data_IF_792697094966
#
_entry.id   IF_792697094966
#
_cell.length_a   1.000
_cell.length_b   1.000
_cell.length_c   1.000
_cell.angle_alpha   90.00
_cell.angle_beta   90.00
_cell.angle_gamma   90.00
#
_symmetry.space_group_name_H-M   'P 1'
#
loop_
_entity.id
_entity.type
_entity.pdbx_description
1 polymer ?
#
# COMPACT_ATOMS: atom_id res chain seq x y z
N UNK A 1 4.21 -4.85 2.95
CA UNK A 1 5.97 -5.01 3.45
C UNK A 1 5.62 -4.42 5.33
N UNK A 2 5.05 -2.87 5.50
CA UNK A 2 4.03 -2.61 6.80
C UNK A 2 2.79 -3.76 7.38
N UNK A 3 2.52 -3.85 6.79
CA UNK A 3 0.86 -4.54 6.76
C UNK A 3 1.20 -6.19 7.59
N UNK A 4 2.58 -6.52 7.12
CA UNK A 4 3.35 -7.97 7.48
C UNK A 4 4.65 -7.90 8.61
N UNK A 5 4.21 -6.81 8.84
CA UNK A 5 5.58 -6.58 9.97
C UNK A 5 4.93 -6.40 11.70
N UNK A 6 3.42 -6.15 11.99
CA UNK A 6 2.36 -6.14 12.94
C UNK A 6 2.92 -5.44 13.91
N UNK A 7 1.99 -5.09 14.68
CA UNK A 7 2.31 -4.04 15.43
C UNK A 7 3.55 -3.89 16.61
N UNK A 8 4.29 -5.35 17.11
CA UNK A 8 4.85 -5.72 17.97
C UNK A 8 6.55 -5.23 16.84
N UNK A 9 6.31 -5.57 15.62
CA UNK A 9 7.75 -5.06 14.73
C UNK A 9 7.63 -3.59 14.22
N UNK A 10 6.66 -2.60 14.59
CA UNK A 10 6.57 -1.10 14.00
C UNK A 10 8.02 -0.32 14.97
N UNK A 11 8.18 -0.50 15.87
CA UNK A 11 9.43 0.12 16.71
C UNK A 11 10.65 0.19 16.03
N UNK A 12 10.83 -1.49 15.34
CA UNK A 12 12.00 -1.54 14.76
C UNK A 12 11.90 -1.82 13.38
N UNK A 13 10.63 -1.50 13.10
CA UNK A 13 10.67 -1.05 11.67
C UNK A 13 10.77 0.01 11.48
N UNK A 14 10.25 1.31 11.84
CA UNK A 14 10.97 3.04 11.88
C UNK A 14 12.26 3.23 12.47
N UNK A 15 12.81 2.14 13.08
CA UNK A 15 14.14 2.44 13.98
C UNK A 15 15.46 2.26 12.99
N UNK A 16 15.06 1.61 12.01
CA UNK A 16 15.52 0.54 11.14
C UNK A 16 15.74 2.12 10.10
N UNK A 17 14.24 2.19 9.57
CA UNK A 17 14.46 3.40 8.67
C UNK A 17 15.22 5.01 8.93
N UNK A 18 15.05 5.04 10.18
CA UNK A 18 15.96 6.35 10.93
C UNK A 18 17.41 6.15 10.85
N UNK A 19 18.07 4.98 10.72
CA UNK A 19 18.96 4.31 11.02
C UNK A 19 19.78 4.30 9.45
N UNK A 20 18.97 3.81 8.45
CA UNK A 20 19.77 3.47 6.86
C UNK A 20 18.91 4.81 6.29
N UNK A 21 18.68 5.81 6.62
CA UNK A 21 18.35 6.96 6.01
C UNK A 21 20.06 7.80 6.09
N UNK A 22 19.99 8.73 5.55
CA UNK A 22 20.85 9.94 4.99
C UNK A 22 20.56 10.65 6.09
N UNK A 23 21.83 11.66 6.87
CA UNK A 23 20.71 13.14 7.48
C UNK A 23 20.00 14.25 6.32
N UNK A 24 19.85 13.94 5.32
CA UNK A 24 19.66 14.83 4.33
C UNK A 24 18.56 14.11 3.59
N UNK A 25 18.61 12.60 3.85
CA UNK A 25 17.97 11.99 3.21
C UNK A 25 16.20 12.03 3.07
N UNK A 26 15.59 11.54 2.16
CA UNK A 26 14.20 11.17 1.81
C UNK A 26 13.69 9.86 2.17
N UNK A 27 12.57 9.40 2.75
CA UNK A 27 12.39 7.80 2.80
C UNK A 27 10.55 7.87 2.26
N UNK A 28 9.79 7.13 1.43
CA UNK A 28 8.97 6.82 1.48
C UNK A 28 8.45 5.68 1.65
N UNK A 29 7.49 6.09 2.72
CA UNK A 29 7.39 4.70 2.98
C UNK A 29 5.54 4.30 2.41
N UNK A 30 5.31 3.63 1.52
CA UNK A 30 3.86 2.89 0.79
C UNK A 30 3.10 1.85 1.60
N UNK A 31 2.56 1.59 1.96
CA UNK A 31 1.26 0.68 2.69
C UNK A 31 -0.27 1.22 2.58
N UNK A 32 -0.50 -0.04 2.58
CA UNK A 32 -2.21 -0.35 3.04
C UNK A 32 -2.48 -0.22 4.86
N UNK A 33 -3.59 0.73 5.15
CA UNK A 33 -3.50 1.22 6.33
C UNK A 33 -5.79 1.32 6.33
N UNK A 34 -5.64 1.92 7.58
CA UNK A 34 -7.09 2.44 7.54
C UNK A 34 -6.99 3.42 8.33
N UNK A 35 -8.77 4.35 8.37
CA UNK A 35 -8.83 5.36 8.96
C UNK A 35 -8.34 5.75 10.04
N UNK A 36 -9.31 4.74 11.42
CA UNK A 36 -8.93 4.72 12.58
C UNK A 36 -8.75 3.61 13.02
N UNK A 37 -9.32 2.31 13.25
CA UNK A 37 -9.60 1.00 13.63
C UNK A 37 -8.78 0.10 13.26
N UNK A 38 -7.29 0.36 13.49
CA UNK A 38 -6.38 -0.48 13.56
C UNK A 38 -6.43 -2.23 13.60
N UNK A 39 -6.02 -2.95 13.47
CA UNK A 39 -5.99 -4.25 13.80
C UNK A 39 -5.57 -5.38 12.68
N UNK A 40 -5.74 -6.41 12.99
CA UNK A 40 -5.98 -7.73 12.15
C UNK A 40 -6.93 -7.50 10.84
N UNK A 41 -5.96 -8.24 9.84
CA UNK A 41 -7.50 -8.34 8.48
C UNK A 41 -8.59 -9.46 8.71
N UNK A 42 -9.54 -9.68 8.48
CA UNK A 42 -10.17 -10.23 8.92
C UNK A 42 -10.09 -11.69 8.98
N UNK A 43 -11.11 -12.78 9.63
CA UNK A 43 -10.50 -13.92 9.65
C UNK A 43 -10.46 -14.55 8.60
N UNK A 44 -11.39 -14.56 7.26
CA UNK A 44 -11.54 -14.92 6.45
C UNK A 44 -10.00 -14.68 5.08
N UNK A 45 -9.42 -14.03 4.98
CA UNK A 45 -8.09 -12.98 4.71
C UNK A 45 -7.07 -13.67 5.41
N UNK A 46 -6.77 -13.60 6.77
CA UNK A 46 -5.76 -14.05 7.42
C UNK A 46 -5.67 -16.16 6.92
N UNK A 47 -7.05 -16.14 7.31
CA UNK A 47 -6.60 -18.44 6.71
C UNK A 47 -6.78 -18.24 5.50
N UNK A 48 -6.28 -17.55 4.31
CA UNK A 48 -6.81 -18.14 3.01
C UNK A 48 -5.70 -17.01 2.08
N UNK A 49 -5.58 -16.13 2.84
CA UNK A 49 -4.71 -15.22 1.66
C UNK A 49 -3.14 -14.67 2.21
N UNK A 50 -3.43 -13.92 3.65
CA UNK A 50 -2.45 -13.12 4.49
C UNK A 50 -2.77 -13.50 5.86
N UNK A 51 -1.78 -14.68 5.97
CA UNK A 51 -1.62 -15.21 7.54
C UNK A 51 -0.91 -13.96 8.50
N UNK A 52 -1.74 -13.85 9.64
CA UNK A 52 -0.56 -12.31 10.31
C UNK A 52 -0.92 -11.26 9.94
N UNK A 53 -1.56 -10.59 8.45
CA UNK A 53 -1.58 -9.32 7.97
C UNK A 53 -2.31 -8.81 8.78
N UNK A 54 -1.92 -7.95 9.02
CA UNK A 54 -2.53 -6.19 10.25
C UNK A 54 -2.34 -4.88 8.85
N UNK A 55 -3.51 -4.26 9.67
CA UNK A 55 -3.80 -2.93 9.08
C UNK A 55 -3.49 -1.86 10.05
N UNK A 56 -2.43 -1.30 9.79
CA UNK A 56 -2.30 0.02 10.61
C UNK A 56 -3.07 1.16 10.38
N UNK A 57 -3.52 2.41 11.66
CA UNK A 57 -4.14 3.36 11.71
C UNK A 57 -3.31 4.86 11.01
N UNK A 58 -3.38 5.53 10.30
CA UNK A 58 -2.85 6.41 10.43
C UNK A 58 -2.27 6.78 11.44
N UNK A 59 -3.18 7.47 12.89
CA UNK A 59 -2.41 8.16 13.87
C UNK A 59 -1.09 6.73 14.82
N UNK A 60 -1.43 5.74 14.47
CA UNK A 60 -0.32 4.63 14.81
C UNK A 60 0.56 4.75 13.54
N UNK A 61 0.59 4.75 12.93
CA UNK A 61 2.08 5.30 12.05
C UNK A 61 2.76 6.10 12.26
N UNK A 62 1.62 7.48 12.87
CA UNK A 62 2.58 8.71 12.85
C UNK A 62 3.01 8.61 13.95
N UNK A 63 2.42 8.62 15.15
CA UNK A 63 3.03 7.98 16.80
C UNK A 63 4.18 7.04 16.53
N UNK A 64 4.44 6.21 15.29
CA UNK A 64 5.78 5.57 15.14
C UNK A 64 6.64 5.90 14.91
N UNK A 65 6.31 6.92 13.94
CA UNK A 65 7.67 8.28 12.87
C UNK A 65 8.18 8.88 13.61
N UNK A 66 7.02 9.81 14.60
CA UNK A 66 7.26 10.91 15.60
C UNK A 66 8.35 10.49 16.63
N UNK A 67 7.71 9.06 17.63
CA UNK A 67 8.90 8.60 18.55
C UNK A 67 10.08 8.53 18.30
N UNK A 68 10.47 8.62 16.64
CA UNK A 68 11.86 7.85 16.57
C UNK A 68 13.07 9.35 15.70
N UNK A 69 12.27 10.74 15.61
CA UNK A 69 12.68 11.62 15.38
C UNK A 69 12.39 11.69 13.82
N UNK A 70 11.70 10.91 13.11
CA UNK A 70 11.55 11.27 11.67
C UNK A 70 10.03 12.26 12.18
N UNK A 71 10.48 13.09 10.86
CA UNK A 71 9.44 13.71 10.25
C UNK A 71 8.42 13.72 9.47
N UNK A 72 7.37 13.61 9.34
CA UNK A 72 6.58 13.40 8.10
C UNK A 72 6.35 14.69 7.32
N UNK A 73 6.88 14.86 5.90
CA UNK A 73 6.94 16.11 5.00
C UNK A 73 5.65 15.95 4.20
N UNK A 74 5.27 14.82 4.03
CA UNK A 74 4.00 14.63 3.31
C UNK A 74 3.07 13.55 3.78
N UNK A 75 2.29 13.32 3.33
CA UNK A 75 1.19 12.61 3.27
C UNK A 75 0.07 12.34 1.99
N UNK A 76 0.24 11.28 1.28
CA UNK A 76 -0.96 11.03 0.04
C UNK A 76 -1.77 9.97 0.41
N UNK A 77 -3.23 9.84 -0.22
CA UNK A 77 -3.64 8.93 0.18
C UNK A 77 -4.83 8.14 -0.80
N UNK A 78 -4.11 7.34 -1.66
CA UNK A 78 -4.21 6.61 -2.63
C UNK A 78 -5.62 5.99 -2.69
N UNK A 79 -6.24 5.66 -2.27
CA UNK A 79 -7.97 4.94 -1.64
C UNK A 79 -8.59 4.84 -3.39
N UNK A 80 -8.93 5.81 -4.16
CA UNK A 80 -8.99 5.53 -5.26
C UNK A 80 -8.72 4.05 -6.49
N UNK A 81 -6.90 4.63 -6.41
CA UNK A 81 -6.21 3.94 -7.02
C UNK A 81 -6.25 2.37 -6.82
N UNK A 82 -6.05 1.81 -5.46
CA UNK A 82 -5.84 1.01 -5.23
C UNK A 82 -7.33 -0.48 -5.52
N UNK A 83 -9.06 0.72 -5.49
CA UNK A 83 -9.79 -0.38 -6.01
C UNK A 83 -9.40 0.03 -7.31
N UNK A 84 -9.44 0.29 -8.09
CA UNK A 84 -9.16 0.29 -9.44
C UNK A 84 -7.94 -0.81 -10.04
N UNK A 85 -6.91 -0.91 -9.17
CA UNK A 85 -5.81 -1.40 -9.40
C UNK A 85 -6.65 -3.29 -9.27
N UNK A 86 -7.46 -3.24 -7.93
CA UNK A 86 -8.30 -4.36 -7.77
C UNK A 86 -9.41 -4.81 -9.26
N UNK A 87 -9.92 -3.70 -9.44
CA UNK A 87 -10.67 -4.00 -10.22
C UNK A 87 -9.89 -5.16 -11.82
N UNK A 88 -8.97 -4.19 -12.27
CA UNK A 88 -8.16 -4.54 -13.19
C UNK A 88 -7.85 -5.85 -13.45
N UNK A 89 -7.28 -5.95 -12.22
CA UNK A 89 -6.80 -7.78 -11.79
C UNK A 89 -7.61 -8.62 -12.03
N UNK A 90 -9.10 -8.38 -11.22
CA UNK A 90 -9.98 -9.29 -11.17
C UNK A 90 -10.45 -9.18 -12.87
N UNK A 91 -10.73 -8.32 -13.72
CA UNK A 91 -10.94 -8.63 -15.03
C UNK A 91 -10.01 -9.69 -15.37
N UNK A 92 -8.60 -9.31 -15.62
CA UNK A 92 -7.92 -9.59 -16.32
C UNK A 92 -7.54 -11.29 -15.69
N UNK A 93 -7.67 -11.84 -14.41
CA UNK A 93 -7.83 -13.12 -14.06
C UNK A 93 -9.67 -13.66 -14.39
N UNK A 94 -10.01 -13.15 -14.51
CA UNK A 94 -11.56 -13.64 -15.16
C UNK A 94 -11.41 -14.05 -16.38
N UNK A 95 -10.28 -13.29 -17.37
CA UNK A 95 -10.76 -13.25 -18.65
C UNK A 95 -9.81 -14.27 -19.19
N UNK A 96 -9.23 -14.79 -18.03
CA UNK A 96 -8.07 -16.37 -18.00
C UNK A 96 -8.56 -17.35 -17.41
N UNK A 97 -9.62 -17.49 -16.79
CA UNK A 97 -10.41 -17.96 -15.86
C UNK A 97 -10.23 -19.87 -16.02
N UNK A 98 -10.17 -20.16 -17.53
CA UNK A 98 -10.38 -21.45 -17.81
C UNK A 98 -9.21 -21.72 -18.23
N UNK A 99 -7.55 -20.99 -18.40
CA UNK A 99 -6.07 -21.14 -18.09
C UNK A 99 -6.28 -21.26 -16.61
N UNK A 100 -7.02 -20.92 -15.73
CA UNK A 100 -6.26 -20.68 -14.18
C UNK A 100 -6.94 -21.82 -13.49
N UNK A 101 -8.45 -22.01 -13.87
CA UNK A 101 -8.90 -23.36 -13.29
C UNK A 101 -7.81 -24.68 -14.28
N UNK A 102 -7.39 -24.76 -14.98
CA UNK A 102 -6.51 -25.64 -15.39
C UNK A 102 -5.00 -26.13 -14.71
N UNK A 103 -4.66 -24.86 -13.83
CA UNK A 103 -3.48 -24.86 -13.13
C UNK A 103 -3.70 -24.78 -11.48
N UNK A 104 -4.67 -24.17 -11.01
CA UNK A 104 -5.17 -24.39 -9.41
C UNK A 104 -6.56 -25.11 -9.58
N UNK A 105 -6.98 -25.64 -9.87
CA UNK A 105 -8.62 -25.70 -9.31
C UNK A 105 -9.71 -25.14 -9.37
N UNK A 106 -10.96 -25.20 -9.38
CA UNK A 106 -12.35 -24.41 -9.43
C UNK A 106 -12.10 -23.75 -8.32
N UNK A 107 -12.04 -24.59 -6.97
CA UNK A 107 -11.94 -23.38 -5.48
C UNK A 107 -11.02 -22.88 -5.13
N UNK A 108 -9.82 -22.88 -5.82
CA UNK A 108 -9.20 -21.67 -5.85
C UNK A 108 -9.13 -20.33 -6.57
N UNK A 109 -10.34 -20.53 -7.64
CA UNK A 109 -10.38 -19.54 -8.73
C UNK A 109 -11.43 -18.98 -7.98
N UNK A 110 -12.61 -19.52 -7.40
CA UNK A 110 -13.34 -18.72 -6.29
C UNK A 110 -13.03 -18.07 -5.25
N UNK A 111 -11.86 -18.36 -4.87
CA UNK A 111 -11.55 -17.79 -3.87
C UNK A 111 -10.73 -16.74 -4.22
N UNK A 112 -9.73 -16.80 -5.23
CA UNK A 112 -9.08 -15.76 -5.37
C UNK A 112 -9.93 -14.64 -6.16
N UNK A 113 -10.99 -15.03 -6.71
CA UNK A 113 -12.04 -13.82 -7.16
C UNK A 113 -13.08 -13.25 -5.94
N UNK A 114 -13.11 -13.67 -5.53
CA UNK A 114 -13.77 -13.54 -3.91
C UNK A 114 -12.82 -12.47 -3.04
N UNK A 115 -11.65 -12.78 -2.90
CA UNK A 115 -10.64 -12.14 -2.30
C UNK A 115 -10.73 -10.34 -2.90
N UNK A 116 -10.59 -10.39 -4.54
CA UNK A 116 -10.20 -9.25 -5.26
C UNK A 116 -11.28 -8.38 -5.41
N UNK A 117 -12.62 -9.25 -5.48
CA UNK A 117 -13.99 -8.29 -5.32
C UNK A 117 -14.16 -7.78 -3.69
N UNK A 118 -13.58 -8.68 -2.84
CA UNK A 118 -13.71 -8.29 -1.38
C UNK A 118 -12.90 -6.76 -1.28
N UNK A 119 -11.51 -6.83 -1.54
CA UNK A 119 -10.85 -6.05 -1.35
C UNK A 119 -11.21 -5.19 -2.35
N UNK A 120 -11.64 -5.20 -3.38
CA UNK A 120 -12.03 -3.86 -4.09
C UNK A 120 -13.58 -3.19 -3.21
N UNK A 121 -14.54 -4.19 -2.47
CA UNK A 121 -15.06 -3.22 -2.02
C UNK A 121 -14.51 -2.45 -0.58
N UNK A 122 -13.90 -3.03 -0.23
CA UNK A 122 -13.44 -2.55 0.99
C UNK A 122 -12.28 -1.36 0.99
N UNK A 123 -11.92 -1.29 0.13
CA UNK A 123 -11.55 0.18 -0.92
C UNK A 123 -12.09 1.47 -1.36
N UNK A 124 -13.28 0.71 -2.21
CA UNK A 124 -14.51 1.56 -2.38
C UNK A 124 -15.35 1.88 -1.62
N UNK A 125 -15.72 1.20 -0.89
CA UNK A 125 -17.06 2.05 0.07
C UNK A 125 -16.62 1.51 1.67
N UNK A 126 -15.57 1.13 1.98
CA UNK A 126 -15.10 1.11 3.68
C UNK A 126 -14.17 1.69 4.03
N UNK A 127 -13.30 1.27 4.59
CA UNK A 127 -12.23 2.57 5.16
C UNK A 127 -10.53 1.70 4.83
N UNK A 128 -10.82 1.39 3.78
CA UNK A 128 -9.12 1.00 3.38
C UNK A 128 -8.93 1.98 2.36
N UNK A 129 -7.04 2.30 2.71
CA UNK A 129 -6.74 3.10 2.06
C UNK A 129 -5.37 2.22 1.82
N UNK A 130 -4.47 3.20 0.64
CA UNK A 130 -2.97 2.99 0.50
C UNK A 130 -2.55 4.71 1.25
N UNK A 131 -1.30 4.80 1.71
CA UNK A 131 -1.03 5.50 2.25
C UNK A 131 0.67 5.38 1.57
N UNK A 132 1.19 6.65 1.28
CA UNK A 132 2.69 7.35 0.70
C UNK A 132 2.58 8.29 2.17
N UNK A 133 3.43 7.97 3.02
CA UNK A 133 4.54 8.48 4.28
C UNK A 133 6.10 9.30 3.42
N UNK A 134 6.28 10.90 3.40
CA UNK A 134 7.17 11.44 3.02
C UNK A 134 7.85 11.43 4.16
N UNK A 135 9.28 10.75 4.85
CA UNK A 135 10.11 10.53 5.90
C UNK A 135 11.28 11.08 5.72
N UNK A 136 11.36 12.53 6.73
CA UNK A 136 13.17 12.73 7.13
C UNK A 136 13.45 12.59 8.25
N UNK A 137 14.43 12.92 8.71
CA UNK A 137 15.57 13.19 9.56
C UNK A 137 15.30 14.94 10.03
N UNK A 138 15.87 15.54 8.68
CA UNK A 138 16.13 17.10 8.79
C UNK A 138 14.91 17.24 7.49
N UNK A 139 14.19 18.75 8.65
CA UNK A 139 12.64 19.42 7.58
C UNK A 139 12.99 19.45 6.29
N UNK A 140 14.41 20.36 6.54
CA UNK A 140 15.04 20.91 4.85
C UNK A 140 15.32 20.27 3.85
N UNK A 141 15.18 18.85 3.89
CA UNK A 141 16.22 18.15 3.32
C UNK A 141 14.79 17.94 1.91
N UNK A 142 13.97 18.21 2.13
CA UNK A 142 12.96 18.48 0.96
C UNK A 142 12.62 20.00 0.67
N UNK A 143 12.47 20.37 -0.77
CA UNK A 143 11.63 21.66 -1.30
C UNK A 143 10.85 21.79 -0.24
N UNK A 144 10.84 23.16 0.27
CA UNK A 144 9.47 24.15 0.87
C UNK A 144 8.20 24.00 0.24
N UNK A 145 7.53 23.96 -1.14
CA UNK A 145 6.83 23.48 -1.71
C UNK A 145 6.94 22.34 -2.68
N UNK A 146 5.32 21.22 -2.77
CA UNK A 146 5.45 20.37 -2.75
C UNK A 146 5.27 20.16 -4.50
N UNK A 147 5.92 21.08 -5.45
CA UNK A 147 5.88 21.16 -6.78
C UNK A 147 6.88 20.46 -7.13
N UNK A 148 7.95 19.88 -6.52
CA UNK A 148 9.00 18.97 -6.90
C UNK A 148 8.37 17.47 -6.92
N UNK A 149 7.43 17.25 -6.14
CA UNK A 149 6.39 15.93 -6.14
C UNK A 149 5.72 15.78 -7.42
N UNK A 150 4.88 16.90 -7.92
CA UNK A 150 4.29 17.13 -9.04
C UNK A 150 5.07 17.14 -10.38
N UNK A 151 5.96 17.72 -10.11
CA UNK A 151 7.41 17.63 -11.29
C UNK A 151 7.62 16.33 -12.05
N UNK A 152 8.12 15.79 -10.66
CA UNK A 152 8.56 14.28 -10.40
C UNK A 152 7.53 14.08 -11.34
N UNK A 153 5.76 13.43 -10.84
CA UNK A 153 5.38 13.05 -11.73
C UNK A 153 4.54 13.26 -12.81
N UNK A 154 5.13 14.66 -13.39
CA UNK A 154 4.69 14.63 -14.96
C UNK A 154 5.90 14.16 -15.70
N UNK A 155 7.04 14.08 -15.30
CA UNK A 155 8.12 13.88 -15.76
C UNK A 155 8.13 11.72 -16.24
N UNK A 156 7.43 11.43 -15.13
CA UNK A 156 7.63 9.87 -14.92
C UNK A 156 6.23 9.24 -15.55
N UNK A 157 5.26 10.13 -16.08
CA UNK A 157 3.58 9.92 -15.87
C UNK A 157 4.02 8.70 -17.22
N UNK A 158 4.47 9.06 -18.15
CA UNK A 158 4.44 8.36 -19.29
C UNK A 158 5.30 7.58 -19.49
N UNK A 159 6.45 6.75 -18.34
CA UNK A 159 7.03 6.10 -18.20
C UNK A 159 6.09 4.83 -17.63
N UNK A 160 5.17 4.60 -16.72
CA UNK A 160 4.09 4.42 -16.62
C UNK A 160 3.01 3.32 -17.13
N UNK A 161 3.21 4.09 -17.87
CA UNK A 161 1.62 4.20 -19.44
C UNK A 161 2.07 3.27 -20.66
N UNK A 162 3.39 3.65 -20.75
CA UNK A 162 3.79 3.01 -22.32
C UNK A 162 4.35 2.12 -22.53
N UNK A 163 4.23 0.89 -21.06
CA UNK A 163 4.54 -0.63 -20.81
C UNK A 163 2.94 -0.61 -21.68
N UNK A 164 2.80 -1.10 -22.72
CA UNK A 164 1.54 -1.54 -23.63
C UNK A 164 0.95 -2.81 -22.45
N UNK A 165 -0.13 -1.88 -22.72
CA UNK A 165 -1.42 -2.95 -21.96
C UNK A 165 -1.62 -3.47 -22.73
N UNK A 166 -1.45 -3.80 -24.23
CA UNK A 166 -2.39 -4.17 -24.89
C UNK A 166 -1.74 -5.79 -24.82
N UNK A 167 -2.55 -6.46 -23.73
CA UNK A 167 -3.24 -7.97 -24.38
C UNK A 167 -4.37 -8.04 -24.86
N UNK A 168 -4.19 -7.76 -25.95
CA UNK A 168 -5.13 -8.72 -27.18
C UNK A 168 -4.66 -10.53 -26.90
#
# INVERSE_FOLDING_TARGET
MLEHVGPQGYASYFAKIRALLADDGIAVIHTIGVQHKAGPVNRWITKYIFPGGYLPSIGQMIRHTETRGLKVLDMEVMRGHYAETLRLWRMRFLDRRAAMRRLYDARFVRMWEFYLVGCEYFFRRQHGMVLQLQLVKDQMAAPMSRHYIRNRENEFKDRLWTLHLSGN
#
